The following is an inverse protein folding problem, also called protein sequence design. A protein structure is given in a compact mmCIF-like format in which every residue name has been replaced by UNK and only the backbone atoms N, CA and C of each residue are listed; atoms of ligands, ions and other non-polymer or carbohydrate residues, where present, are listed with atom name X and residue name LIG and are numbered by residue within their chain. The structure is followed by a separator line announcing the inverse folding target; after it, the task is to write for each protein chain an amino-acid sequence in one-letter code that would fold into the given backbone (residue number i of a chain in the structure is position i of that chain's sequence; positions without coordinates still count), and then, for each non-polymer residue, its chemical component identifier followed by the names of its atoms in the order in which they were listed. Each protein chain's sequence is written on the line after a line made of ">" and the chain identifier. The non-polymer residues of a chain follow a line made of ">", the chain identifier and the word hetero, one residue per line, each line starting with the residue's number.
data_IF_752500711935
#
_entry.id   IF_752500711935
#
_cell.length_a   1.000
_cell.length_b   1.000
_cell.length_c   1.000
_cell.angle_alpha   90.00
_cell.angle_beta   90.00
_cell.angle_gamma   90.00
#
_symmetry.space_group_name_H-M   'P 1'
#
loop_
_entity.id
_entity.type
_entity.pdbx_description
1 polymer ?
#
# COMPACT_ATOMS: atom_id res chain seq x y z
N UNK A 1 26.62 -17.44 2.28
CA UNK A 1 26.26 -15.97 1.90
C UNK A 1 25.47 -15.50 1.11
N UNK A 2 24.37 -16.07 0.31
CA UNK A 2 23.30 -15.74 -0.45
C UNK A 2 22.27 -15.02 0.50
N UNK A 3 21.87 -15.67 1.64
CA UNK A 3 20.63 -15.20 2.66
C UNK A 3 21.03 -13.60 2.54
N UNK A 4 21.76 -12.88 3.02
CA UNK A 4 22.10 -11.70 4.13
C UNK A 4 21.59 -10.98 1.85
N UNK A 5 21.76 -11.18 0.72
CA UNK A 5 21.37 -10.87 -0.39
C UNK A 5 19.75 -10.76 -0.38
N UNK A 6 19.05 -12.20 -0.07
CA UNK A 6 17.91 -11.90 -0.34
C UNK A 6 17.44 -11.08 0.67
N UNK A 7 17.68 -11.13 2.25
CA UNK A 7 17.12 -10.23 3.32
C UNK A 7 17.25 -9.14 2.53
N UNK A 8 18.00 -8.20 2.28
CA UNK A 8 18.68 -6.95 1.54
C UNK A 8 17.54 -7.06 0.68
N UNK A 9 17.33 -7.74 -0.28
CA UNK A 9 16.65 -7.53 -1.41
C UNK A 9 15.08 -7.28 -1.18
N UNK A 10 14.43 -7.87 0.12
CA UNK A 10 13.22 -7.50 0.96
C UNK A 10 13.20 -6.44 1.29
N UNK A 11 14.30 -6.20 2.21
CA UNK A 11 14.13 -4.82 2.87
C UNK A 11 14.45 -3.88 1.37
N UNK A 12 15.62 -3.46 0.35
CA UNK A 12 14.87 -2.83 -0.01
C UNK A 12 13.79 -2.26 -1.22
N UNK A 13 13.38 -3.75 -1.19
CA UNK A 13 12.34 -3.74 -2.05
C UNK A 13 10.98 -3.30 -0.78
N UNK A 14 10.70 -3.82 0.13
CA UNK A 14 10.10 -3.26 1.01
C UNK A 14 10.10 -1.91 0.98
N UNK A 15 11.22 -0.89 0.94
CA UNK A 15 11.38 0.36 1.25
C UNK A 15 11.19 1.22 0.01
N UNK A 16 11.74 0.32 -1.07
CA UNK A 16 11.30 0.67 -2.44
C UNK A 16 9.82 1.44 -2.55
N UNK A 17 9.31 0.43 -2.15
CA UNK A 17 7.21 0.68 -2.39
C UNK A 17 6.63 1.56 -1.51
N UNK A 18 7.26 2.25 -0.80
CA UNK A 18 7.20 3.81 -0.37
C UNK A 18 7.02 4.71 -1.45
N UNK A 19 8.15 4.68 -2.60
CA UNK A 19 8.07 5.63 -3.40
C UNK A 19 7.36 5.29 -4.15
N UNK A 20 6.94 4.17 -4.82
CA UNK A 20 6.57 3.54 -5.34
C UNK A 20 4.36 4.03 -5.19
N UNK A 21 4.26 3.24 -4.31
CA UNK A 21 3.14 4.32 -3.29
C UNK A 21 2.60 5.53 -3.57
N UNK A 22 4.00 6.61 -3.48
CA UNK A 22 3.98 8.15 -3.49
C UNK A 22 3.59 8.36 -4.62
N UNK A 23 4.29 7.39 -5.62
CA UNK A 23 4.58 8.13 -7.33
C UNK A 23 3.07 7.50 -8.20
N UNK A 24 2.45 6.41 -7.25
CA UNK A 24 1.40 5.96 -7.57
C UNK A 24 0.29 7.05 -7.45
N UNK A 25 0.42 7.09 -5.86
CA UNK A 25 -1.07 8.17 -5.47
C UNK A 25 -1.13 9.74 -6.12
N UNK A 26 -0.05 9.97 -6.28
CA UNK A 26 0.46 11.79 -6.64
C UNK A 26 -0.08 11.65 -8.45
N UNK A 27 0.52 10.59 -8.97
CA UNK A 27 0.47 10.96 -10.93
C UNK A 27 -0.42 9.71 -11.09
N UNK A 28 -0.56 8.38 -10.56
CA UNK A 28 -1.75 7.72 -11.28
C UNK A 28 -3.19 8.02 -10.72
N UNK A 29 -3.22 7.92 -9.43
CA UNK A 29 -4.45 8.21 -8.88
C UNK A 29 -4.89 9.28 -8.21
N UNK A 30 -4.49 10.18 -8.27
CA UNK A 30 -4.78 11.78 -8.71
C UNK A 30 -4.54 12.27 -10.33
N UNK A 31 -4.19 11.50 -10.92
CA UNK A 31 -4.02 11.75 -12.39
C UNK A 31 -5.12 11.15 -13.13
N UNK A 32 -4.44 9.91 -14.29
CA UNK A 32 -5.82 9.41 -15.10
C UNK A 32 -6.43 8.61 -14.38
N UNK A 33 -6.02 7.85 -13.32
CA UNK A 33 -7.34 6.84 -12.78
C UNK A 33 -7.63 7.30 -11.46
N UNK A 34 -8.52 8.73 -11.45
CA UNK A 34 -9.02 9.63 -10.65
C UNK A 34 -9.98 8.70 -10.58
N UNK A 35 -11.06 8.16 -11.44
CA UNK A 35 -12.40 7.43 -11.65
C UNK A 35 -12.09 6.67 -10.65
N UNK A 36 -10.76 6.07 -10.27
CA UNK A 36 -10.99 4.64 -8.93
C UNK A 36 -10.67 5.32 -7.97
N UNK A 37 -10.02 6.30 -7.53
CA UNK A 37 -9.23 6.68 -6.46
C UNK A 37 -10.35 7.69 -5.59
N UNK A 38 -11.22 8.50 -6.66
CA UNK A 38 -12.08 9.65 -5.97
C UNK A 38 -13.26 8.58 -5.19
N UNK A 39 -13.77 7.38 -5.43
CA UNK A 39 -14.37 6.67 -4.35
C UNK A 39 -13.68 6.93 -3.02
N UNK A 40 -12.33 6.60 -2.73
CA UNK A 40 -11.97 6.48 -1.61
C UNK A 40 -12.13 8.10 -0.90
N UNK A 41 -12.24 9.21 -1.47
CA UNK A 41 -12.39 10.89 -1.21
C UNK A 41 -13.72 11.00 -1.02
N UNK A 42 -14.62 9.61 -1.18
CA UNK A 42 -16.47 9.95 -0.93
C UNK A 42 -16.60 9.56 0.07
N UNK A 43 -17.68 9.54 0.80
CA UNK A 43 -18.42 9.44 1.67
C UNK A 43 -18.37 7.20 1.41
N UNK A 44 -18.26 6.86 2.23
CA UNK A 44 -17.96 5.12 1.84
C UNK A 44 -19.38 4.71 2.03
N UNK A 45 -20.40 3.76 1.23
CA UNK A 45 -21.18 3.13 0.92
C UNK A 45 -21.12 1.78 0.64
N UNK A 46 -19.92 1.00 0.97
CA UNK A 46 -19.99 -0.41 1.53
C UNK A 46 -18.64 -0.68 2.04
N UNK A 47 -18.13 -2.12 1.75
CA UNK A 47 -16.95 -2.84 2.64
C UNK A 47 -15.93 -2.59 1.26
N UNK A 48 -16.17 -2.08 -0.16
CA UNK A 48 -15.44 -2.36 -0.89
C UNK A 48 -15.48 -1.19 -1.98
N UNK A 49 -13.94 -0.40 -1.69
CA UNK A 49 -14.33 0.60 -2.95
C UNK A 49 -13.28 0.14 -4.17
N UNK A 50 -13.23 1.09 -5.61
CA UNK A 50 -12.64 1.11 -6.60
C UNK A 50 -11.41 1.87 -6.44
N UNK A 51 -11.17 2.06 -5.37
CA UNK A 51 -9.72 2.08 -5.10
C UNK A 51 -8.94 0.91 -4.28
N UNK A 52 -9.92 -0.11 -3.60
CA UNK A 52 -8.88 -0.93 -3.66
C UNK A 52 -8.80 -1.97 -4.99
N UNK A 53 -8.59 -1.66 -6.05
CA UNK A 53 -8.05 -2.15 -7.23
C UNK A 53 -6.79 -2.03 -7.66
N UNK A 54 -6.36 -0.85 -6.59
CA UNK A 54 -4.91 -0.57 -6.82
C UNK A 54 -4.25 -1.90 -5.68
N UNK A 55 -4.80 -1.72 -4.68
CA UNK A 55 -4.46 -3.15 -3.64
C UNK A 55 -4.33 -4.07 -4.65
N UNK A 56 -5.08 -4.24 -5.53
CA UNK A 56 -5.39 -5.66 -6.44
C UNK A 56 -4.33 -6.19 -7.29
N UNK A 57 -4.02 -4.74 -7.93
CA UNK A 57 -2.96 -4.79 -8.83
C UNK A 57 -1.77 -5.05 -8.04
N UNK A 58 -0.98 -4.49 -7.53
CA UNK A 58 -0.33 -4.82 -6.16
C UNK A 58 -0.06 -6.50 -6.02
N UNK A 59 -0.96 -6.88 -5.41
CA UNK A 59 -1.04 -8.18 -5.03
C UNK A 59 -1.04 -9.22 -5.90
N UNK A 60 -1.25 -9.04 -6.96
CA UNK A 60 -0.99 -9.77 -8.20
C UNK A 60 0.19 -9.89 -8.83
N UNK A 61 1.06 -8.64 -8.95
CA UNK A 61 2.10 -8.62 -9.48
C UNK A 61 2.93 -9.10 -8.36
N UNK A 62 3.10 -9.26 -6.63
CA UNK A 62 3.81 -9.80 -5.62
C UNK A 62 3.43 -11.20 -5.80
N UNK A 63 2.05 -11.60 -5.99
CA UNK A 63 1.90 -13.58 -6.22
C UNK A 63 2.54 -13.77 -7.32
N UNK A 64 2.95 -13.37 -8.61
CA UNK A 64 3.11 -13.05 -9.66
C UNK A 64 4.55 -13.57 -9.59
N UNK A 65 5.55 -12.54 -9.05
CA UNK A 65 6.88 -12.78 -8.12
C UNK A 65 7.29 -14.27 -7.63
N UNK A 66 6.50 -13.97 -6.66
CA UNK A 66 6.40 -15.51 -5.66
C UNK A 66 6.75 -16.60 -6.06
N UNK A 67 5.41 -16.85 -7.37
CA UNK A 67 4.78 -17.93 -7.64
C UNK A 67 6.42 -18.53 -8.86
N UNK A 68 6.91 -17.25 -9.89
CA UNK A 68 7.78 -17.60 -10.49
C UNK A 68 9.08 -17.69 -10.04
N UNK A 69 9.61 -16.98 -9.06
CA UNK A 69 10.72 -17.23 -8.00
C UNK A 69 11.07 -18.33 -7.08
N UNK A 70 9.54 -18.96 -6.72
CA UNK A 70 9.35 -20.41 -6.31
C UNK A 70 10.07 -21.69 -7.69
N UNK A 71 9.31 -21.50 -8.50
CA UNK A 71 9.44 -22.19 -9.34
C UNK A 71 10.95 -22.46 -10.09
N UNK A 72 11.49 -21.30 -9.79
CA UNK A 72 13.42 -21.22 -10.14
C UNK A 72 13.72 -21.15 -8.84
N UNK A 73 13.94 -22.06 -7.66
CA UNK A 73 14.66 -22.44 -6.67
C UNK A 73 14.23 -21.21 -5.75
N UNK A 74 13.32 -20.32 -5.52
CA UNK A 74 13.41 -18.94 -5.15
C UNK A 74 14.60 -17.81 -4.95
N UNK A 75 14.49 -17.82 -6.75
CA UNK A 75 15.45 -16.80 -7.07
C UNK A 75 15.03 -15.90 -6.51
N UNK A 76 15.70 -14.39 -6.80
CA UNK A 76 15.38 -12.69 -6.27
C UNK A 76 13.90 -12.47 -6.82
N UNK A 77 13.22 -12.96 -7.89
CA UNK A 77 11.88 -12.46 -7.85
C UNK A 77 11.34 -12.85 -6.71
N UNK A 78 11.54 -14.10 -6.28
CA UNK A 78 10.71 -14.71 -4.33
C UNK A 78 10.84 -13.25 -3.75
N UNK A 79 12.24 -13.18 -3.14
CA UNK A 79 12.53 -12.07 -2.28
C UNK A 79 11.73 -10.93 -2.83
N UNK A 80 11.89 -10.14 -4.16
CA UNK A 80 11.10 -8.89 -4.28
C UNK A 80 9.52 -8.89 -4.32
N UNK A 81 9.03 -10.21 -4.40
CA UNK A 81 7.68 -10.57 -3.99
C UNK A 81 7.16 -10.57 -3.21
N UNK A 82 8.13 -10.96 -1.81
CA UNK A 82 7.90 -10.81 -0.46
C UNK A 82 8.33 -9.03 0.26
N UNK A 83 8.92 -8.65 -0.27
CA UNK A 83 9.16 -7.37 -0.16
C UNK A 83 7.64 -6.48 -0.46
N UNK A 84 7.22 -6.40 -1.89
CA UNK A 84 5.88 -6.00 -1.75
C UNK A 84 5.19 -6.67 -1.26
N UNK A 85 4.76 -7.65 -0.95
CA UNK A 85 3.54 -8.50 -0.26
C UNK A 85 3.69 -7.70 1.33
N UNK A 86 4.85 -7.72 1.85
CA UNK A 86 5.02 -7.28 3.16
C UNK A 86 4.95 -5.70 3.37
N UNK A 87 5.03 -4.55 2.06
CA UNK A 87 4.44 -3.29 1.89
C UNK A 87 3.11 -3.64 1.77
N UNK A 88 2.49 -4.09 1.04
CA UNK A 88 1.42 -4.36 1.05
C UNK A 88 0.24 -4.57 2.05
N UNK A 89 0.80 -5.30 3.20
CA UNK A 89 0.43 -5.44 4.70
C UNK A 89 0.70 -4.71 5.50
N UNK A 90 1.16 -3.72 5.44
CA UNK A 90 2.30 -2.63 6.29
C UNK A 90 1.42 -1.48 6.07
N UNK A 91 1.17 -1.35 4.65
CA UNK A 91 0.26 0.07 3.59
C UNK A 91 -1.27 -0.31 4.47
N UNK A 92 -2.17 -1.44 4.00
CA UNK A 92 -3.42 -2.34 4.50
C UNK A 92 -3.72 -1.67 6.35
N UNK A 93 -2.43 -2.33 7.18
CA UNK A 93 -2.44 -1.88 8.66
C UNK A 93 -2.25 -0.31 8.97
N UNK A 94 -1.66 0.16 8.30
CA UNK A 94 -1.63 1.68 8.63
C UNK A 94 -2.91 2.36 7.39
N UNK A 95 -2.48 2.43 6.74
CA UNK A 95 -3.79 3.11 5.95
C UNK A 95 -5.33 2.72 6.15
N UNK A 96 -5.52 1.63 5.63
CA UNK A 96 -6.94 1.28 6.15
C UNK A 96 -7.60 0.93 7.58
N UNK A 97 -6.98 0.37 8.16
CA UNK A 97 -7.01 0.30 9.49
C UNK A 97 -7.10 0.70 10.16
N UNK A 98 -5.81 1.44 10.33
CA UNK A 98 -5.24 2.48 11.79
C UNK A 98 -6.07 3.81 10.75
N UNK A 99 -5.66 3.99 10.10
CA UNK A 99 -5.97 5.86 9.28
C UNK A 99 -7.65 5.93 9.15
N UNK A 100 -7.77 5.00 8.40
CA UNK A 100 -9.63 4.66 7.70
C UNK A 100 -10.32 3.82 8.29
N UNK A 101 -9.78 3.64 10.03
CA UNK A 101 -10.99 2.99 10.68
C UNK A 101 -11.57 1.69 10.31
N UNK A 102 -10.99 1.05 8.61
CA UNK A 102 -11.84 -0.04 7.90
C UNK A 102 -12.19 -0.67 9.12
N UNK A 103 -11.26 -1.59 10.46
CA UNK A 103 -11.77 -2.08 11.38
C UNK A 103 -11.88 -1.29 13.22
N UNK A 104 -12.35 -1.93 13.41
CA UNK A 104 -12.85 -1.68 14.92
C UNK A 104 -11.49 -1.23 15.63
N UNK A 105 -10.43 -1.64 15.54
CA UNK A 105 -9.50 -1.96 16.14
C UNK A 105 -8.41 -0.60 16.15
N UNK A 106 -7.59 -0.62 16.68
CA UNK A 106 -6.54 0.76 16.78
C UNK A 106 -7.12 2.01 16.68
N UNK A 107 -8.60 2.15 17.00
CA UNK A 107 -9.25 2.90 17.13
C UNK A 107 -8.25 4.74 17.66
N UNK A 108 -7.96 4.23 18.81
CA UNK A 108 -7.28 5.32 19.86
C UNK A 108 -6.06 5.07 20.03
N UNK A 109 -5.11 6.52 19.42
CA UNK A 109 -3.30 6.29 19.65
C UNK A 109 -3.46 7.58 20.28
N UNK A 110 -1.98 7.22 21.31
CA UNK A 110 -1.16 8.16 21.75
C UNK A 110 -0.36 8.96 21.31
N UNK A 111 -0.02 7.95 20.46
CA UNK A 111 1.46 8.29 19.65
C UNK A 111 1.18 9.53 18.86
N UNK A 112 1.84 10.56 19.21
CA UNK A 112 2.31 12.00 18.10
C UNK A 112 2.27 11.70 16.68
N UNK A 113 3.22 10.46 16.42
CA UNK A 113 3.10 10.28 14.80
C UNK A 113 2.02 9.98 14.48
N UNK A 114 1.46 8.82 14.74
CA UNK A 114 0.06 8.24 14.62
C UNK A 114 -1.05 9.13 14.04
N UNK A 115 -0.82 9.91 15.03
CA UNK A 115 -1.59 11.02 15.23
C UNK A 115 -1.72 12.55 14.28
N UNK A 116 -0.77 12.91 13.95
CA UNK A 116 -0.05 13.26 12.54
C UNK A 116 -0.01 13.03 11.54
N UNK A 117 0.25 11.81 11.19
CA UNK A 117 -0.46 10.90 9.78
C UNK A 117 -2.17 11.16 9.24
N UNK A 118 -2.78 11.02 10.48
CA UNK A 118 -4.04 10.40 10.36
C UNK A 118 -4.71 12.08 10.28
N UNK A 119 -3.84 13.40 10.85
CA UNK A 119 -4.65 14.53 10.52
C UNK A 119 -4.13 15.14 9.01
N UNK A 120 -3.34 14.77 8.33
CA UNK A 120 -2.67 14.74 7.09
C UNK A 120 -3.14 14.47 6.19
N UNK A 121 -3.69 12.78 6.48
CA UNK A 121 -4.45 11.73 5.77
C UNK A 121 -5.96 12.61 5.66
N UNK A 122 -6.32 13.13 6.76
CA UNK A 122 -7.89 13.82 6.91
C UNK A 122 -7.60 15.16 6.12
N UNK A 123 -7.12 15.83 6.22
CA UNK A 123 -6.92 17.31 5.31
C UNK A 123 -6.68 17.21 3.81
N UNK A 124 -5.59 15.97 3.30
CA UNK A 124 -5.53 15.24 1.89
C UNK A 124 -7.21 15.10 1.24
N UNK A 125 -8.08 14.47 2.54
CA UNK A 125 -9.26 13.87 2.03
C UNK A 125 -10.25 15.09 2.10
N UNK A 126 -10.53 16.07 2.76
CA UNK A 126 -10.99 17.28 2.39
C UNK A 126 -10.84 17.73 0.69
N UNK A 127 -10.23 18.22 0.26
CA UNK A 127 -9.21 18.00 -1.49
C UNK A 127 -10.01 16.90 -2.02
N UNK A 128 -11.61 17.38 -2.71
CA UNK A 128 -11.97 16.32 -3.62
C UNK A 128 -12.32 16.31 -4.93
N UNK A 129 -11.21 17.41 -5.28
CA UNK A 129 -10.60 17.39 -6.57
C UNK A 129 -9.60 16.79 -7.76
N UNK A 130 -9.33 16.54 -8.63
CA UNK A 130 -7.97 16.15 -9.51
C UNK A 130 -7.46 17.50 -9.09
N UNK A 131 -5.90 17.05 -8.20
CA UNK A 131 -4.98 17.88 -8.12
C UNK A 131 -4.08 17.65 -9.48
#
# INVERSE_FOLDING_TARGET
>A
MYWFINLFLVIATFAFMESVAWFSHKYIMHGFMWRWHKSHHEVRHGRFEKNDLFGIVFAIISATLIITGSIHHFDYKFFIGIGILLYGIAYFLIHDVFVHQRLAILKKSNNAYFQAMRYAHKIHHKVQTKE
#
